data_IF_220605371041
#
_entry.id   IF_220605371041
#
_cell.length_a   1.000
_cell.length_b   1.000
_cell.length_c   1.000
_cell.angle_alpha   90.00
_cell.angle_beta   90.00
_cell.angle_gamma   90.00
#
_symmetry.space_group_name_H-M   'P 1'
#
loop_
_entity.id
_entity.type
_entity.pdbx_description
1 polymer ?
#
# COMPACT_ATOMS: atom_id res chain seq x y z
N UNK A 1 -9.88 19.52 -28.76
CA UNK A 1 -9.11 19.03 -27.81
C UNK A 1 -9.80 18.43 -26.90
N UNK A 2 -10.13 16.84 -26.56
CA UNK A 2 -11.61 15.55 -26.51
C UNK A 2 -11.10 15.25 -24.89
N UNK A 3 -11.31 15.80 -24.11
CA UNK A 3 -11.41 15.09 -22.47
C UNK A 3 -11.65 13.67 -22.89
N UNK A 4 -11.07 12.83 -22.44
CA UNK A 4 -10.79 11.27 -22.31
C UNK A 4 -12.63 11.47 -21.37
N UNK A 5 -13.10 10.35 -21.26
CA UNK A 5 -14.01 10.35 -20.16
C UNK A 5 -13.69 9.41 -18.77
N UNK A 6 -14.10 10.20 -17.78
CA UNK A 6 -13.42 9.27 -16.66
C UNK A 6 -13.68 7.71 -16.89
N UNK A 7 -12.28 7.24 -17.12
CA UNK A 7 -12.80 5.67 -17.09
C UNK A 7 -13.15 4.83 -15.97
N UNK A 8 -14.42 4.35 -16.34
CA UNK A 8 -15.30 3.53 -15.31
C UNK A 8 -14.28 2.76 -14.25
N UNK A 9 -14.41 2.62 -13.13
CA UNK A 9 -13.67 1.97 -12.37
C UNK A 9 -12.62 0.32 -12.89
N UNK A 10 -12.06 0.59 -12.63
CA UNK A 10 -11.21 -0.85 -13.28
C UNK A 10 -10.74 -1.90 -11.84
N UNK A 11 -10.76 -3.16 -12.16
CA UNK A 11 -10.78 -3.87 -11.30
C UNK A 11 -9.21 -3.72 -10.92
N UNK A 12 -9.22 -3.74 -9.18
CA UNK A 12 -7.57 -3.78 -8.59
C UNK A 12 -7.81 -4.93 -7.78
N UNK A 13 -6.83 -6.03 -7.78
CA UNK A 13 -6.53 -6.59 -7.26
C UNK A 13 -5.69 -5.83 -5.77
N UNK A 14 -6.07 -6.34 -4.39
CA UNK A 14 -5.16 -5.61 -3.36
C UNK A 14 -4.64 -6.78 -2.16
N UNK A 15 -3.62 -6.80 -2.49
CA UNK A 15 -3.07 -7.58 -1.03
C UNK A 15 -2.42 -6.93 -0.29
N UNK A 16 -2.30 -7.15 1.55
CA UNK A 16 -1.53 -6.67 2.37
C UNK A 16 -1.39 -8.15 3.04
N UNK A 17 0.19 -8.28 3.23
CA UNK A 17 1.22 -8.75 3.71
C UNK A 17 2.00 -8.65 4.99
N UNK A 18 2.09 -9.33 5.70
CA UNK A 18 2.46 -9.10 7.35
C UNK A 18 3.29 -10.49 7.82
N UNK A 19 4.56 -10.59 7.97
CA UNK A 19 5.09 -11.15 8.46
C UNK A 19 5.26 -11.56 10.35
N UNK A 20 4.60 -12.59 11.11
CA UNK A 20 4.26 -12.35 12.11
C UNK A 20 5.24 -13.73 12.83
N UNK A 21 6.14 -14.34 14.13
CA UNK A 21 6.41 -15.55 13.82
C UNK A 21 5.69 -16.09 15.67
N UNK A 22 4.76 -15.35 15.70
CA UNK A 22 4.50 -15.48 17.53
C UNK A 22 2.98 -16.08 17.48
N UNK A 23 2.52 -16.96 16.47
CA UNK A 23 0.71 -17.42 16.82
C UNK A 23 1.14 -18.84 16.79
N UNK A 24 0.56 -19.75 17.42
CA UNK A 24 0.79 -21.19 16.74
C UNK A 24 -0.84 -21.63 16.30
N UNK A 25 -1.25 -21.02 15.84
CA UNK A 25 -2.76 -20.62 15.15
C UNK A 25 -3.14 -19.95 14.02
N UNK A 26 -3.13 -20.28 12.81
CA UNK A 26 -3.73 -19.66 11.99
C UNK A 26 -4.69 -18.52 11.81
N UNK A 27 -5.52 -18.94 12.75
CA UNK A 27 -6.72 -17.77 12.99
C UNK A 27 -6.45 -16.64 13.98
N UNK A 28 -5.78 -17.05 14.74
CA UNK A 28 -4.40 -15.98 15.88
C UNK A 28 -3.95 -14.72 14.79
N UNK A 29 -2.91 -15.34 14.00
CA UNK A 29 -2.29 -14.69 13.16
C UNK A 29 -3.34 -14.01 12.21
N UNK A 30 -4.33 -14.52 11.74
CA UNK A 30 -5.15 -13.54 11.14
C UNK A 30 -5.95 -12.32 12.05
N UNK A 31 -6.49 -12.64 13.16
CA UNK A 31 -7.27 -11.92 14.28
C UNK A 31 -5.88 -10.70 14.46
N UNK A 32 -4.65 -11.14 14.35
CA UNK A 32 -3.65 -10.36 15.02
C UNK A 32 -3.40 -9.04 13.55
N UNK A 33 -3.45 -9.80 12.35
CA UNK A 33 -3.31 -9.02 10.78
C UNK A 33 -4.06 -8.09 10.97
N UNK A 34 -5.64 -8.37 10.87
CA UNK A 34 -6.86 -7.30 11.15
C UNK A 34 -6.66 -6.74 12.08
N UNK A 35 -6.35 -6.40 13.36
CA UNK A 35 -5.40 -5.42 14.19
C UNK A 35 -4.84 -4.39 13.92
N UNK A 36 -3.54 -5.09 13.24
CA UNK A 36 -2.63 -4.39 13.30
C UNK A 36 -2.64 -3.55 12.04
N UNK A 37 -3.56 -3.69 11.14
CA UNK A 37 -3.91 -3.40 9.30
C UNK A 37 -5.20 -2.26 10.27
N UNK A 38 -5.92 -2.53 10.94
CA UNK A 38 -7.17 -1.57 11.50
C UNK A 38 -6.08 -0.42 12.49
N UNK A 39 -4.88 -0.44 12.87
CA UNK A 39 -4.87 0.34 13.92
C UNK A 39 -3.95 1.81 12.71
N UNK A 40 -4.55 3.12 13.27
CA UNK A 40 -4.55 4.17 12.82
C UNK A 40 -2.88 4.97 12.75
N UNK A 41 -2.38 3.80 13.95
CA UNK A 41 -0.81 4.15 14.35
C UNK A 41 0.16 3.29 13.91
N UNK A 42 -0.10 1.94 13.37
CA UNK A 42 0.55 1.28 12.38
C UNK A 42 1.14 1.69 11.68
N UNK A 43 2.43 1.01 11.54
CA UNK A 43 3.32 1.48 9.93
C UNK A 43 3.35 0.35 9.16
N UNK A 44 2.38 -0.19 9.24
CA UNK A 44 1.52 -1.80 8.51
C UNK A 44 0.74 -1.53 7.14
N UNK A 45 0.53 0.27 6.81
CA UNK A 45 -0.43 0.31 6.07
C UNK A 45 0.13 0.80 4.37
N UNK A 46 0.96 -0.72 4.26
CA UNK A 46 1.37 -0.55 3.31
C UNK A 46 0.98 -2.05 2.12
N UNK A 47 0.35 -1.69 1.05
CA UNK A 47 -0.69 -2.42 0.39
C UNK A 47 -0.38 -2.43 -1.36
N UNK A 48 0.29 -3.59 -2.04
CA UNK A 48 0.74 -4.44 -2.64
C UNK A 48 -1.09 -3.82 -3.97
N UNK A 49 -0.91 -3.15 -4.91
CA UNK A 49 -2.11 -3.54 -5.74
C UNK A 49 -1.79 -3.34 -7.19
N UNK A 50 -2.15 -4.37 -7.83
CA UNK A 50 -2.16 -4.85 -8.96
C UNK A 50 -3.23 -4.34 -9.78
N UNK A 51 -2.94 -3.57 -11.13
CA UNK A 51 -4.31 -3.15 -12.06
C UNK A 51 -4.73 -4.14 -12.86
N UNK A 52 -5.44 -3.65 -13.47
CA UNK A 52 -6.14 -4.54 -14.81
C UNK A 52 -5.28 -4.77 -16.00
N UNK A 53 -3.89 -3.97 -15.97
CA UNK A 53 -2.86 -4.09 -17.12
C UNK A 53 -2.01 -5.16 -16.25
N UNK A 54 -2.09 -5.90 -14.79
CA UNK A 54 -0.63 -6.43 -14.44
C UNK A 54 0.26 -5.68 -13.55
N UNK A 55 0.05 -4.08 -13.91
CA UNK A 55 1.07 -3.56 -13.02
C UNK A 55 0.91 -3.61 -12.06
N UNK A 56 2.09 -3.62 -10.78
CA UNK A 56 1.85 -3.86 -9.34
C UNK A 56 2.77 -2.80 -8.80
N UNK A 57 2.05 -2.12 -7.67
CA UNK A 57 2.47 -1.02 -7.37
C UNK A 57 2.31 -1.24 -5.50
N UNK A 58 3.49 -0.90 -4.84
CA UNK A 58 3.02 -0.92 -3.43
C UNK A 58 3.12 0.79 -3.29
N UNK A 59 1.70 0.53 -2.04
CA UNK A 59 0.48 1.82 -1.90
C UNK A 59 1.01 1.79 -0.20
N UNK A 60 1.49 2.70 -0.06
CA UNK A 60 1.91 3.14 1.76
C UNK A 60 1.00 4.37 1.82
N UNK A 61 -0.10 4.13 2.85
CA UNK A 61 -0.77 5.17 2.91
C UNK A 61 -0.23 6.11 4.17
N UNK A 62 0.51 5.81 5.23
CA UNK A 62 1.20 6.62 5.90
C UNK A 62 2.18 7.62 5.35
N UNK A 63 2.40 7.18 3.88
CA UNK A 63 3.46 8.19 3.28
C UNK A 63 2.17 9.52 2.67
N UNK A 64 2.78 10.44 3.45
CA UNK A 64 2.13 11.97 3.21
C UNK A 64 2.26 12.49 2.57
N UNK A 65 1.93 12.94 1.41
CA UNK A 65 2.29 13.93 -0.23
C UNK A 65 3.67 14.49 0.22
N UNK A 66 3.79 15.29 1.37
CA UNK A 66 4.94 16.07 1.74
C UNK A 66 6.33 15.02 2.06
N UNK A 67 6.06 13.62 2.26
CA UNK A 67 7.24 12.51 2.71
C UNK A 67 7.60 11.78 0.97
N UNK A 68 6.57 11.97 0.36
CA UNK A 68 6.96 11.60 -1.20
C UNK A 68 7.89 12.41 -1.91
N UNK A 69 7.33 13.59 -1.76
CA UNK A 69 8.10 14.69 -2.08
C UNK A 69 9.46 15.31 -1.91
N UNK A 70 9.89 15.06 -0.34
CA UNK A 70 11.20 14.67 -0.01
C UNK A 70 12.21 13.44 -0.59
N UNK A 71 11.53 12.26 -0.30
CA UNK A 71 12.73 11.20 -1.16
C UNK A 71 12.58 12.11 -2.70
N UNK A 72 11.90 12.14 -3.56
CA UNK A 72 12.08 13.14 -4.65
C UNK A 72 13.05 14.05 -5.20
N UNK A 73 12.97 14.76 -3.78
CA UNK A 73 14.11 15.63 -4.11
C UNK A 73 15.13 14.88 -3.76
N UNK A 74 15.33 14.35 -2.36
CA UNK A 74 16.76 14.04 -2.38
C UNK A 74 17.37 13.09 -3.38
N UNK A 75 16.83 12.28 -3.99
CA UNK A 75 17.58 11.29 -5.13
C UNK A 75 17.79 12.74 -6.54
N UNK A 76 17.46 13.50 -6.69
CA UNK A 76 18.16 14.32 -7.40
C UNK A 76 19.18 15.44 -6.87
N UNK A 77 19.86 15.16 -5.77
CA UNK A 77 20.83 16.24 -5.43
C UNK A 77 21.76 14.77 -4.92
N UNK A 78 21.87 13.73 -5.44
CA UNK A 78 23.46 13.32 -5.57
C UNK A 78 23.94 13.64 -6.50
N UNK A 79 25.85 13.83 -6.71
CA UNK A 79 26.21 14.35 -8.23
C UNK A 79 27.21 13.47 -8.37
#
# INVERSE_FOLDING_TARGET
>A
MSAAPAGLPQPYHVVWTIDTEEFADPREAARYALEAVSDPQSWAHVFTVTDHDGNTVDVDLDETEETAERCRRRSRSMP
#
